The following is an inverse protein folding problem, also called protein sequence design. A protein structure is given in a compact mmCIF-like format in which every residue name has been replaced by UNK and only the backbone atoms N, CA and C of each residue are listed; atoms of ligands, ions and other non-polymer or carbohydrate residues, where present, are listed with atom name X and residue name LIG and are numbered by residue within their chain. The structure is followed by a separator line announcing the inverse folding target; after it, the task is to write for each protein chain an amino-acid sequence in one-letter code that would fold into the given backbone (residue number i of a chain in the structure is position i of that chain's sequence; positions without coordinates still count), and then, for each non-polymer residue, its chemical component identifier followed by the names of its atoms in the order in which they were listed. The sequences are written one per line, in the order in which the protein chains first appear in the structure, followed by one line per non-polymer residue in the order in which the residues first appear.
data_IF_712558895979
#
_entry.id   IF_712558895979
#
_cell.length_a   1.000
_cell.length_b   1.000
_cell.length_c   1.000
_cell.angle_alpha   90.00
_cell.angle_beta   90.00
_cell.angle_gamma   90.00
#
_symmetry.space_group_name_H-M   'P 1'
#
loop_
_entity.id
_entity.type
_entity.pdbx_description
1 polymer ?
#
# COMPACT_ATOMS: atom_id res chain seq x y z
N UNK A 1 5.54 -87.41 17.13
CA UNK A 1 6.05 -86.36 17.39
C UNK A 1 6.97 -85.96 16.34
N UNK A 2 7.52 -84.29 15.99
CA UNK A 2 7.69 -83.54 15.24
C UNK A 2 6.78 -82.80 14.71
N UNK A 3 6.24 -81.32 14.39
CA UNK A 3 6.84 -79.96 15.02
C UNK A 3 6.59 -79.30 13.59
N UNK A 4 5.76 -78.21 13.82
CA UNK A 4 5.51 -77.01 12.71
C UNK A 4 6.80 -76.28 12.40
N UNK A 5 7.07 -75.72 10.80
CA UNK A 5 7.96 -74.76 10.61
C UNK A 5 7.69 -73.52 10.83
N UNK A 6 7.98 -72.68 11.12
CA UNK A 6 7.81 -71.26 11.20
C UNK A 6 8.07 -70.04 9.82
N UNK A 7 7.64 -69.58 9.41
CA UNK A 7 7.36 -68.73 8.29
C UNK A 7 8.46 -67.98 8.59
N UNK A 8 9.46 -67.60 7.88
CA UNK A 8 10.51 -66.61 8.06
C UNK A 8 10.33 -65.13 7.53
N UNK A 9 10.01 -63.83 8.02
CA UNK A 9 9.86 -62.44 8.02
C UNK A 9 11.06 -62.00 7.38
N UNK A 10 10.56 -61.25 6.27
CA UNK A 10 11.75 -60.42 5.78
C UNK A 10 11.62 -58.82 6.11
N UNK A 11 12.52 -58.34 7.01
CA UNK A 11 12.73 -56.89 7.70
C UNK A 11 12.60 -55.60 6.01
N UNK A 12 11.24 -55.16 6.49
CA UNK A 12 11.01 -54.33 5.42
C UNK A 12 12.00 -52.66 5.95
N UNK A 13 13.09 -52.42 5.53
CA UNK A 13 13.47 -51.34 6.37
C UNK A 13 12.39 -50.04 6.24
N UNK A 14 12.66 -49.15 7.38
CA UNK A 14 11.15 -47.99 7.11
C UNK A 14 12.32 -47.03 6.55
N UNK A 15 11.49 -45.76 5.37
CA UNK A 15 12.19 -44.75 4.65
C UNK A 15 11.93 -44.02 5.25
N UNK A 16 12.10 -42.76 6.42
CA UNK A 16 11.83 -41.62 6.59
C UNK A 16 11.62 -40.64 5.38
N UNK A 17 10.51 -39.93 5.38
CA UNK A 17 10.35 -39.11 4.34
C UNK A 17 10.83 -37.70 4.95
N UNK A 18 11.98 -37.46 4.16
CA UNK A 18 12.65 -35.89 4.67
C UNK A 18 12.02 -35.03 4.56
N UNK A 19 11.28 -34.07 5.14
CA UNK A 19 10.46 -32.85 5.04
C UNK A 19 11.07 -31.69 4.13
N UNK A 20 10.63 -31.55 2.89
CA UNK A 20 11.39 -30.67 1.94
C UNK A 20 11.19 -29.23 3.11
N UNK A 21 11.88 -28.75 2.70
CA UNK A 21 11.85 -26.85 3.39
C UNK A 21 11.75 -26.17 2.33
N UNK A 22 10.65 -26.03 2.24
CA UNK A 22 9.69 -24.42 0.98
C UNK A 22 9.71 -23.36 2.38
N UNK A 23 11.06 -22.95 1.51
CA UNK A 23 11.32 -21.46 1.90
C UNK A 23 10.22 -20.47 1.13
N UNK A 24 9.15 -20.64 1.68
CA UNK A 24 8.15 -19.84 1.19
C UNK A 24 8.29 -17.92 2.20
N UNK A 25 9.77 -17.29 1.64
CA UNK A 25 10.06 -16.34 2.06
C UNK A 25 10.71 -14.81 1.18
N UNK A 26 11.16 -15.43 -0.12
CA UNK A 26 11.40 -14.56 -0.73
C UNK A 26 10.25 -13.02 -1.21
N UNK A 27 9.02 -12.97 -1.89
CA UNK A 27 8.22 -12.16 -2.12
C UNK A 27 8.19 -11.59 -1.14
N UNK A 28 7.96 -11.45 0.39
CA UNK A 28 7.68 -10.51 1.30
C UNK A 28 8.64 -9.90 1.74
N UNK A 29 9.56 -10.16 1.45
CA UNK A 29 10.58 -9.74 1.78
C UNK A 29 11.17 -8.24 0.55
N UNK A 30 10.89 -9.11 -0.78
CA UNK A 30 11.08 -8.41 -1.25
C UNK A 30 9.65 -7.38 -1.75
N UNK A 31 8.81 -7.28 -1.32
CA UNK A 31 7.96 -6.28 -1.31
C UNK A 31 8.53 -4.98 -0.03
N UNK A 32 8.88 -5.66 1.05
CA UNK A 32 9.22 -4.70 2.36
C UNK A 32 10.40 -4.16 1.59
N UNK A 33 11.20 -4.53 1.17
CA UNK A 33 12.98 -3.75 0.59
C UNK A 33 12.20 -2.67 -0.83
N UNK A 34 10.73 -3.11 -1.48
CA UNK A 34 10.83 -1.95 -2.69
C UNK A 34 9.52 -1.05 -2.00
N UNK A 35 9.45 -1.44 -0.60
CA UNK A 35 8.40 -0.56 0.20
C UNK A 35 9.52 0.92 0.66
N UNK A 36 10.68 0.04 1.15
CA UNK A 36 11.66 0.80 1.91
C UNK A 36 12.49 1.76 0.73
N UNK A 37 12.32 1.25 -0.37
CA UNK A 37 12.69 1.79 -1.19
C UNK A 37 12.51 3.20 -1.87
N UNK A 38 11.04 3.21 -1.92
CA UNK A 38 9.81 4.00 -2.37
C UNK A 38 9.90 4.88 -1.45
N UNK A 39 10.42 4.19 -0.33
CA UNK A 39 9.77 5.45 0.72
C UNK A 39 11.05 6.21 1.12
N UNK A 40 11.91 5.65 0.53
CA UNK A 40 13.20 6.37 0.97
C UNK A 40 13.61 7.31 -0.28
N UNK A 41 13.18 7.31 -1.29
CA UNK A 41 12.88 7.82 -2.56
C UNK A 41 11.86 9.29 -2.13
N UNK A 42 10.79 9.24 -1.76
CA UNK A 42 9.61 10.18 -1.83
C UNK A 42 10.55 11.18 -0.29
N UNK A 43 11.05 10.36 0.71
CA UNK A 43 10.97 11.15 2.19
C UNK A 43 11.65 12.89 2.20
N UNK A 44 12.06 12.93 1.07
CA UNK A 44 12.91 14.53 1.23
C UNK A 44 11.70 15.15 0.15
N UNK A 45 10.67 14.76 -0.25
CA UNK A 45 10.22 15.43 -1.41
C UNK A 45 9.10 16.18 -1.45
N UNK A 46 8.85 16.65 -0.19
CA UNK A 46 7.53 17.80 0.12
C UNK A 46 6.85 17.24 0.02
N UNK A 47 5.68 16.12 -0.25
CA UNK A 47 4.55 15.60 -0.38
C UNK A 47 4.63 15.71 -2.23
N UNK A 48 5.74 16.05 -2.75
CA UNK A 48 5.53 16.05 -4.41
C UNK A 48 6.10 17.59 -5.01
N UNK A 49 6.02 18.18 -3.62
CA UNK A 49 6.33 19.73 -4.30
C UNK A 49 7.71 20.10 -4.98
N UNK A 50 8.54 18.69 -5.18
CA UNK A 50 10.14 19.03 -5.51
C UNK A 50 10.35 18.13 -6.09
N UNK A 51 9.72 16.72 -6.45
CA UNK A 51 9.51 16.33 -7.13
C UNK A 51 8.66 17.27 -8.84
N UNK A 52 8.16 17.74 -8.72
CA UNK A 52 7.17 18.34 -9.63
C UNK A 52 8.06 18.96 -10.85
N UNK A 53 9.58 19.57 -10.32
CA UNK A 53 9.94 20.63 -11.35
C UNK A 53 10.95 19.72 -11.46
N UNK A 54 11.41 18.14 -11.30
CA UNK A 54 11.80 17.28 -11.55
C UNK A 54 11.78 16.12 -12.32
N UNK A 55 11.79 16.32 -13.75
CA UNK A 55 11.31 14.64 -14.08
C UNK A 55 12.30 13.52 -14.25
N UNK A 56 13.49 13.53 -13.55
CA UNK A 56 14.38 12.62 -13.31
C UNK A 56 13.91 11.58 -12.13
N UNK A 57 13.79 12.92 -11.07
CA UNK A 57 13.42 11.91 -9.93
C UNK A 57 12.00 11.45 -9.70
N UNK A 58 10.85 12.30 -10.60
CA UNK A 58 9.29 12.19 -11.07
C UNK A 58 9.23 10.07 -11.42
N UNK A 59 10.63 10.05 -12.73
CA UNK A 59 10.38 8.85 -13.51
C UNK A 59 10.93 7.65 -12.44
N UNK A 60 12.24 8.10 -11.52
CA UNK A 60 12.21 6.75 -10.31
C UNK A 60 11.61 6.99 -9.30
N UNK A 61 10.52 7.74 -9.04
CA UNK A 61 9.85 6.92 -7.48
C UNK A 61 8.37 6.28 -9.05
N UNK A 62 8.04 6.94 -10.09
CA UNK A 62 6.82 6.33 -10.72
C UNK A 62 7.50 4.56 -11.07
N UNK A 63 8.69 4.63 -11.19
CA UNK A 63 9.28 3.19 -11.49
C UNK A 63 9.31 2.13 -10.41
N UNK A 64 9.88 2.77 -9.37
CA UNK A 64 9.07 2.40 -7.84
C UNK A 64 7.99 2.24 -7.61
N UNK A 65 7.05 2.87 -8.03
CA UNK A 65 5.63 2.66 -7.41
C UNK A 65 5.59 1.21 -8.55
N UNK A 66 5.77 1.37 -9.58
CA UNK A 66 5.72 -0.07 -10.79
C UNK A 66 5.98 -1.11 -9.74
N UNK A 67 7.31 -0.79 -10.01
CA UNK A 67 7.83 -2.47 -8.93
C UNK A 67 7.00 -3.15 -8.40
N UNK A 68 6.34 -1.79 -7.26
CA UNK A 68 5.84 -2.35 -6.08
C UNK A 68 4.88 -2.82 -6.16
N UNK A 69 4.00 -2.08 -7.21
CA UNK A 69 2.23 -2.60 -8.04
C UNK A 69 2.53 -4.13 -8.85
N UNK A 70 4.08 -4.03 -9.43
CA UNK A 70 4.36 -5.65 -10.00
C UNK A 70 3.94 -6.73 -8.86
N UNK A 71 4.98 -6.43 -7.65
CA UNK A 71 4.93 -7.12 -6.67
C UNK A 71 3.70 -7.84 -5.59
N UNK A 72 2.70 -6.71 -5.81
CA UNK A 72 1.11 -6.70 -5.21
C UNK A 72 0.29 -7.28 -5.77
N UNK A 73 0.39 -7.63 -7.39
CA UNK A 73 -0.49 -7.83 -8.83
C UNK A 73 -1.86 -8.84 -7.89
N UNK A 74 -1.78 -9.71 -7.63
CA UNK A 74 -2.51 -10.22 -6.93
C UNK A 74 -3.05 -10.48 -5.88
N UNK A 75 -2.81 -9.12 -5.04
CA UNK A 75 -3.32 -9.38 -3.71
C UNK A 75 -4.44 -8.11 -3.97
N UNK A 76 -5.59 -8.62 -2.69
CA UNK A 76 -6.43 -8.10 -2.41
C UNK A 76 -6.27 -6.14 -1.69
N UNK A 77 -6.22 -5.36 -2.43
CA UNK A 77 -6.07 -3.89 -1.25
C UNK A 77 -7.23 -3.64 -1.17
N UNK A 78 -8.36 -3.66 -1.70
CA UNK A 78 -10.12 -3.00 -1.52
C UNK A 78 -10.20 -3.46 -0.82
N UNK A 79 -9.98 -4.58 0.38
CA UNK A 79 -10.77 -5.01 1.31
C UNK A 79 -11.01 -3.87 2.31
N UNK A 80 -11.43 -4.26 3.75
CA UNK A 80 -11.95 -3.76 5.01
C UNK A 80 -10.44 -2.96 5.56
N UNK A 81 -9.34 -3.67 5.25
CA UNK A 81 -7.78 -3.05 5.50
C UNK A 81 -7.31 -2.01 4.70
N UNK A 82 -8.58 -1.24 3.31
CA UNK A 82 -8.53 0.53 3.05
C UNK A 82 -9.23 0.97 3.98
N UNK A 83 -9.77 0.42 4.88
CA UNK A 83 -10.77 1.71 5.51
C UNK A 83 -9.47 1.77 7.12
N UNK A 84 -9.03 3.36 6.43
CA UNK A 84 -8.30 3.65 7.39
C UNK A 84 -7.90 5.39 7.53
N UNK A 85 -7.19 6.08 8.24
CA UNK A 85 -7.10 7.45 7.73
C UNK A 85 -5.87 7.27 7.43
N UNK A 86 -5.24 7.26 6.48
CA UNK A 86 -4.07 7.60 5.56
C UNK A 86 -3.39 8.92 5.27
N UNK A 87 -2.54 8.98 5.88
CA UNK A 87 -1.20 10.20 5.67
C UNK A 87 -1.04 10.34 4.30
N UNK A 88 -1.31 11.38 3.23
CA UNK A 88 -0.53 12.00 2.23
C UNK A 88 1.17 12.27 2.73
N UNK A 89 1.70 10.83 1.88
CA UNK A 89 3.35 11.15 1.76
C UNK A 89 3.91 11.73 0.35
N UNK A 90 2.99 11.61 -0.67
CA UNK A 90 3.52 11.87 -1.71
C UNK A 90 2.60 12.39 -3.02
N UNK A 91 2.16 13.15 -3.86
CA UNK A 91 1.52 13.30 -4.85
C UNK A 91 1.83 13.80 -5.84
N UNK A 92 1.14 13.74 -7.11
CA UNK A 92 1.42 14.77 -8.64
C UNK A 92 0.17 15.49 -8.79
N UNK A 93 -0.82 15.49 -8.06
CA UNK A 93 -1.75 16.07 -8.32
C UNK A 93 -1.85 17.94 -7.67
N UNK A 94 -1.88 18.80 -8.97
CA UNK A 94 -1.97 19.52 -9.27
C UNK A 94 -2.39 20.47 -8.24
N UNK A 95 -3.89 20.42 -8.29
CA UNK A 95 -4.97 20.97 -7.19
C UNK A 95 -3.89 21.07 -5.52
N UNK A 96 -3.97 20.06 -5.18
CA UNK A 96 -3.60 19.14 -3.82
C UNK A 96 -2.06 19.96 -3.24
N UNK A 97 -1.02 20.02 -4.84
CA UNK A 97 -0.10 20.49 -4.46
C UNK A 97 0.10 21.89 -4.51
N UNK A 98 -0.96 22.26 -5.32
CA UNK A 98 -1.10 24.08 -5.41
C UNK A 98 -1.73 24.41 -3.93
N UNK A 99 -2.31 24.09 -3.55
CA UNK A 99 -3.39 24.20 -1.79
C UNK A 99 -1.63 24.18 -0.56
N UNK A 100 -1.24 23.38 -0.93
CA UNK A 100 -0.13 22.98 -0.15
C UNK A 100 1.26 23.90 -0.15
N UNK A 101 1.43 24.40 -1.36
CA UNK A 101 1.96 25.31 -1.99
C UNK A 101 1.87 26.49 -1.14
N UNK A 102 0.86 27.17 -1.27
CA UNK A 102 -0.02 28.62 -1.22
C UNK A 102 -0.38 28.67 0.12
N UNK A 103 -0.58 27.90 1.06
CA UNK A 103 -0.95 27.79 2.40
C UNK A 103 -0.53 29.12 2.91
N UNK A 104 0.80 29.09 3.42
CA UNK A 104 1.39 30.30 3.68
C UNK A 104 1.07 31.37 3.52
N UNK A 105 0.41 32.04 2.37
CA UNK A 105 -0.11 33.30 1.29
C UNK A 105 -1.57 33.67 2.04
N UNK A 106 -2.30 32.34 2.61
CA UNK A 106 -3.16 32.69 3.73
C UNK A 106 -3.29 32.57 4.64
N UNK A 107 -1.77 33.22 5.29
CA UNK A 107 -1.43 33.26 6.60
C UNK A 107 -1.72 32.09 7.37
N UNK A 108 -1.19 30.91 6.80
CA UNK A 108 -1.28 29.61 7.96
C UNK A 108 -0.16 28.41 7.14
N UNK A 109 -0.12 27.71 7.69
CA UNK A 109 0.83 26.70 7.23
C UNK A 109 0.36 25.34 6.85
N UNK A 110 0.24 24.60 6.46
CA UNK A 110 -0.16 23.02 5.67
C UNK A 110 0.50 22.41 6.81
N UNK A 111 -0.61 21.49 7.77
CA UNK A 111 -0.81 20.43 8.46
C UNK A 111 -0.71 19.32 7.78
N UNK A 112 -1.21 18.06 8.46
CA UNK A 112 -1.77 16.96 8.08
C UNK A 112 -2.22 16.76 7.03
N UNK A 113 -1.82 16.35 4.98
CA UNK A 113 -2.92 15.78 4.53
C UNK A 113 -2.99 14.76 4.69
N UNK A 114 -4.66 14.28 4.85
CA UNK A 114 -5.32 12.92 5.32
C UNK A 114 -5.95 12.61 4.22
N UNK A 115 -6.13 10.99 3.99
CA UNK A 115 -7.33 10.59 2.90
C UNK A 115 -8.04 9.33 4.11
N UNK A 116 -9.20 10.02 4.60
CA UNK A 116 -10.08 8.90 5.54
C UNK A 116 -11.07 8.32 4.32
N UNK A 117 -10.28 6.73 4.52
CA UNK A 117 -11.37 5.85 3.75
C UNK A 117 -12.43 4.76 4.99
N UNK A 118 -13.28 5.37 4.41
CA UNK A 118 -14.63 3.85 4.65
C UNK A 118 -15.21 2.96 3.83
N UNK A 119 -14.50 1.96 3.32
CA UNK A 119 -15.14 0.85 2.72
C UNK A 119 -16.89 0.37 2.55
N UNK A 120 -16.61 0.57 3.58
CA UNK A 120 -18.69 0.01 4.17
C UNK A 120 -19.29 1.18 3.91
N UNK A 121 -19.01 2.19 4.17
CA UNK A 121 -20.13 3.20 4.31
C UNK A 121 -19.85 3.91 2.77
N UNK A 122 -19.05 3.81 1.84
CA UNK A 122 -18.40 3.92 0.46
C UNK A 122 -17.88 5.47 0.62
N UNK A 123 -17.41 5.78 1.70
CA UNK A 123 -16.61 7.42 1.39
C UNK A 123 -15.32 7.32 1.73
N UNK A 124 -14.63 8.44 1.32
CA UNK A 124 -13.65 9.10 1.24
C UNK A 124 -13.72 10.50 1.30
N UNK A 125 -12.38 11.05 2.22
CA UNK A 125 -12.76 12.76 2.34
C UNK A 125 -11.58 12.50 2.74
N UNK A 126 -11.16 13.52 1.47
CA UNK A 126 -9.41 14.31 1.26
C UNK A 126 -9.62 15.19 2.72
N UNK A 127 -8.86 15.46 3.60
CA UNK A 127 -8.60 16.33 4.35
C UNK A 127 -7.19 17.14 4.29
N UNK A 128 -7.23 18.51 4.33
CA UNK A 128 -5.78 18.97 4.33
C UNK A 128 -6.25 20.20 5.97
N UNK A 129 -5.04 20.07 6.95
CA UNK A 129 -5.59 20.71 8.22
C UNK A 129 -4.73 21.98 7.82
N UNK A 130 -4.49 22.97 8.67
CA UNK A 130 -4.53 24.20 8.66
C UNK A 130 -3.97 24.59 10.00
N UNK A 131 -2.83 24.72 10.99
CA UNK A 131 -2.81 25.40 12.28
C UNK A 131 -2.79 26.51 11.93
N UNK A 132 -3.32 26.97 13.47
CA UNK A 132 -3.53 26.54 14.64
C UNK A 132 -4.73 26.13 14.23
N UNK A 133 -6.24 27.00 13.80
CA UNK A 133 -6.82 26.44 13.35
C UNK A 133 -7.60 26.67 11.78
N UNK A 134 -8.23 25.31 11.13
CA UNK A 134 -8.55 25.33 9.73
C UNK A 134 -8.76 24.08 9.38
N UNK A 135 -9.52 23.42 8.17
CA UNK A 135 -9.21 22.47 7.75
C UNK A 135 -10.23 22.43 6.27
N UNK A 136 -9.80 22.59 5.50
CA UNK A 136 -10.22 22.02 3.96
C UNK A 136 -10.92 20.45 4.10
N UNK A 137 -11.55 20.29 3.15
CA UNK A 137 -11.91 18.42 3.58
C UNK A 137 -12.62 18.62 2.17
N UNK A 138 -12.76 17.41 1.46
CA UNK A 138 -13.49 16.98 0.16
C UNK A 138 -14.21 15.76 0.25
N UNK A 139 -15.51 15.88 0.23
CA UNK A 139 -16.24 14.06 0.23
C UNK A 139 -16.53 13.76 -0.61
N UNK A 140 -16.18 12.67 -1.36
CA UNK A 140 -16.42 11.67 -1.97
C UNK A 140 -17.19 10.53 -1.99
N UNK A 141 -17.67 10.12 -3.35
CA UNK A 141 -18.09 8.76 -2.15
C UNK A 141 -16.84 7.46 -3.46
N UNK A 142 -17.17 5.96 -2.56
CA UNK A 142 -16.14 5.51 -3.40
C UNK A 142 -17.01 4.02 -4.21
N UNK A 143 -16.63 3.36 -4.96
CA UNK A 143 -17.18 2.05 -5.65
C UNK A 143 -15.96 1.41 -5.83
N UNK A 144 -15.85 0.00 -5.25
CA UNK A 144 -14.82 -0.99 -5.35
C UNK A 144 -14.71 -1.20 -7.09
N UNK A 145 -13.68 -1.44 -7.98
CA UNK A 145 -13.93 -1.71 -9.43
C UNK A 145 -12.91 -2.59 -9.97
N UNK A 146 -12.04 -2.69 -8.77
CA UNK A 146 -11.84 -4.58 -8.81
C UNK A 146 -11.03 -4.95 -7.81
N UNK A 147 -10.30 -6.19 -7.32
CA UNK A 147 -9.56 -6.36 -6.52
C UNK A 147 -8.26 -4.86 -6.06
N UNK A 148 -7.76 -4.15 -7.06
CA UNK A 148 -6.53 -3.21 -6.53
C UNK A 148 -6.89 -1.91 -6.83
N UNK A 149 -8.39 -1.55 -7.14
CA UNK A 149 -8.84 -0.25 -7.63
C UNK A 149 -9.98 -0.16 -7.14
N UNK A 150 -10.46 1.12 -6.87
CA UNK A 150 -11.46 1.90 -5.99
C UNK A 150 -11.68 3.11 -7.21
N UNK A 151 -12.79 3.44 -7.38
CA UNK A 151 -13.27 4.26 -8.18
C UNK A 151 -13.88 5.42 -7.14
N UNK A 152 -13.82 6.97 -7.74
CA UNK A 152 -14.27 8.15 -6.72
C UNK A 152 -15.25 8.54 -7.67
N UNK A 153 -16.47 9.38 -7.25
CA UNK A 153 -16.94 10.07 -7.45
C UNK A 153 -17.78 11.48 -7.18
N UNK A 154 -16.97 12.32 -7.06
CA UNK A 154 -17.57 13.43 -6.34
C UNK A 154 -18.71 13.92 -6.08
N UNK A 155 -19.26 14.31 -4.60
CA UNK A 155 -20.17 14.48 -4.05
C UNK A 155 -20.75 15.76 -4.02
N UNK A 156 -19.99 16.40 -4.78
CA UNK A 156 -20.09 18.09 -4.63
C UNK A 156 -19.22 19.00 -3.12
N UNK A 157 -18.64 19.93 -3.33
CA UNK A 157 -17.87 20.84 -2.50
C UNK A 157 -19.23 21.54 -1.38
N UNK A 158 -19.16 21.23 -0.02
CA UNK A 158 -20.16 21.48 0.90
C UNK A 158 -19.50 22.94 1.04
#
# INVERSE_FOLDING_TARGET
MATCLPFGTIPFKPHSPRPAKITCSSTTAQSQLAKQHLLSLISDQDRGLKTQNNPLKLTSIVSAIDDLAALGKDSITTGGSLSATWRLLWTTEKEQLFIIQNASLFGTLTGDVLQVIDVEQRVLNNVITFPPDGVFFVRSDIAVASKQRVNFNDVGLC
#
